data_IF_009152597367
#
_entry.id   IF_009152597367
#
_cell.length_a   1.000
_cell.length_b   1.000
_cell.length_c   1.000
_cell.angle_alpha   90.00
_cell.angle_beta   90.00
_cell.angle_gamma   90.00
#
_symmetry.space_group_name_H-M   'P 1'
#
loop_
_entity.id
_entity.type
_entity.pdbx_description
1 polymer ?
#
# COMPACT_ATOMS: atom_id res chain seq x y z
N UNK A 1 -5.79 -21.75 -10.08
CA UNK A 1 -5.71 -21.47 -9.59
C UNK A 1 -4.92 -20.48 -9.27
N UNK A 2 -4.80 -20.91 -9.51
CA UNK A 2 -4.42 -20.32 -8.96
C UNK A 2 -3.27 -19.50 -8.38
N UNK A 3 -3.14 -19.36 -7.91
CA UNK A 3 -1.83 -19.10 -7.50
C UNK A 3 -0.87 -18.36 -8.51
N UNK A 4 -0.64 -18.65 -9.15
CA UNK A 4 0.64 -17.87 -9.64
C UNK A 4 -0.35 -16.78 -10.36
N UNK A 5 -1.45 -16.11 -9.82
CA UNK A 5 -2.27 -15.03 -10.62
C UNK A 5 -1.31 -14.34 -9.35
N UNK A 6 -1.02 -14.17 -8.20
CA UNK A 6 -0.85 -13.59 -7.12
C UNK A 6 0.72 -12.75 -7.58
N UNK A 7 1.64 -13.50 -8.10
CA UNK A 7 2.60 -13.04 -9.00
C UNK A 7 2.15 -11.52 -10.12
N UNK A 8 1.33 -11.70 -10.50
CA UNK A 8 0.75 -10.79 -11.61
C UNK A 8 -0.57 -10.08 -11.44
N UNK A 9 -0.78 -9.95 -9.94
CA UNK A 9 -1.72 -8.43 -9.81
C UNK A 9 -1.45 -7.82 -10.41
N UNK A 10 -2.33 -6.89 -10.56
CA UNK A 10 -2.37 -5.36 -11.24
C UNK A 10 -1.94 -4.49 -10.21
N UNK A 11 -0.97 -3.25 -10.45
CA UNK A 11 -0.37 -2.43 -9.01
C UNK A 11 -2.11 -1.90 -8.70
N UNK A 12 -3.12 -1.16 -9.20
CA UNK A 12 -4.21 -1.16 -9.33
C UNK A 12 -5.09 -1.96 -8.06
N UNK A 13 -4.88 -3.31 -8.17
CA UNK A 13 -5.77 -4.05 -7.76
C UNK A 13 -4.78 -4.22 -6.09
N UNK A 14 -3.22 -4.10 -6.01
CA UNK A 14 -2.26 -3.87 -4.87
C UNK A 14 -2.23 -2.71 -4.08
N UNK A 15 -2.78 -1.06 -4.82
CA UNK A 15 -2.87 -0.18 -3.68
C UNK A 15 -4.53 -0.70 -3.67
N UNK A 16 -5.30 -0.80 -3.96
CA UNK A 16 -6.93 -0.55 -3.79
C UNK A 16 -7.06 -1.65 -2.12
N UNK A 17 -5.98 -2.92 -2.17
CA UNK A 17 -6.30 -3.98 -0.75
C UNK A 17 -5.17 -2.82 0.07
N UNK A 18 -3.75 -2.47 -0.28
CA UNK A 18 -3.57 -1.51 0.84
C UNK A 18 -4.37 -0.02 1.46
N UNK A 19 -5.13 0.40 0.62
CA UNK A 19 -6.12 1.25 0.70
C UNK A 19 -6.80 0.92 2.17
N UNK A 20 -7.47 -0.17 1.77
CA UNK A 20 -8.34 -0.65 2.77
C UNK A 20 -7.64 -1.20 4.20
N UNK A 21 -6.24 -1.30 4.09
CA UNK A 21 -5.64 -2.35 4.93
C UNK A 21 -5.47 -0.79 6.03
N UNK A 22 -5.11 0.23 5.12
CA UNK A 22 -4.46 1.73 6.02
C UNK A 22 -6.40 2.13 6.65
N UNK A 23 -7.24 2.33 6.21
CA UNK A 23 -8.44 2.38 6.09
C UNK A 23 -9.01 1.72 7.35
N UNK A 24 -8.53 0.42 7.99
CA UNK A 24 -8.76 -0.75 8.97
C UNK A 24 -7.60 -0.36 10.10
N UNK A 25 -6.84 0.17 9.73
CA UNK A 25 -5.50 0.81 10.92
C UNK A 25 -5.94 2.69 11.34
N UNK A 26 -6.91 2.93 10.81
CA UNK A 26 -7.23 4.28 10.57
C UNK A 26 -6.26 5.53 10.19
N UNK A 27 -5.68 5.00 9.24
CA UNK A 27 -4.86 6.05 9.06
C UNK A 27 -5.09 7.08 7.92
N UNK A 28 -5.84 6.14 7.14
CA UNK A 28 -6.77 7.60 5.90
C UNK A 28 -8.22 6.43 5.40
N UNK A 29 -8.69 7.13 4.91
CA UNK A 29 -9.96 6.40 4.16
C UNK A 29 -9.47 5.67 2.93
N UNK A 30 -10.35 4.64 2.58
CA UNK A 30 -10.02 3.93 1.79
C UNK A 30 -10.30 4.58 0.17
N UNK A 31 -10.95 5.85 0.50
CA UNK A 31 -11.23 6.84 -1.31
C UNK A 31 -10.46 7.82 -1.03
N UNK A 32 -8.87 7.74 -0.20
CA UNK A 32 -7.96 9.04 0.29
C UNK A 32 -7.12 9.25 -1.31
N UNK A 33 -7.72 10.12 -2.23
CA UNK A 33 -6.53 10.12 -3.66
C UNK A 33 -5.29 10.24 -2.75
N UNK A 34 -5.41 11.32 -2.31
CA UNK A 34 -4.09 11.91 -1.69
C UNK A 34 -2.86 10.49 -1.47
N UNK A 35 -3.69 9.99 -0.47
CA UNK A 35 -2.57 8.87 -0.20
C UNK A 35 -2.74 7.71 -1.53
N UNK A 36 -3.66 7.50 -1.99
CA UNK A 36 -3.54 6.62 -3.38
C UNK A 36 -2.32 7.27 -4.13
N UNK A 37 -2.47 8.16 -4.39
CA UNK A 37 -1.25 8.97 -5.40
C UNK A 37 0.09 8.50 -4.28
N UNK A 38 -0.06 8.94 -3.03
CA UNK A 38 1.23 8.34 -2.76
C UNK A 38 1.86 7.06 -2.68
N UNK A 39 1.40 6.17 -2.53
CA UNK A 39 1.12 4.53 -3.24
C UNK A 39 1.62 4.41 -4.27
N UNK A 40 1.42 5.41 -5.65
CA UNK A 40 1.70 5.22 -6.26
C UNK A 40 3.14 5.71 -7.00
N UNK A 41 3.40 6.94 -6.49
CA UNK A 41 4.53 7.54 -6.33
C UNK A 41 5.50 6.61 -5.68
N UNK A 42 5.62 6.05 -4.65
CA UNK A 42 6.06 5.09 -3.94
C UNK A 42 6.69 3.98 -4.49
N UNK A 43 5.68 3.33 -5.30
CA UNK A 43 5.85 1.93 -6.28
C UNK A 43 7.10 2.71 -7.56
N UNK A 44 7.03 4.06 -7.70
CA UNK A 44 8.32 4.19 -8.94
C UNK A 44 9.58 4.81 -8.05
N UNK A 45 9.30 5.58 -6.62
CA UNK A 45 10.45 5.82 -6.05
C UNK A 45 11.51 4.29 -5.78
N UNK A 46 10.72 3.21 -5.65
CA UNK A 46 11.09 2.02 -5.71
C UNK A 46 11.38 1.11 -6.73
N UNK A 47 12.25 1.46 -7.37
CA UNK A 47 11.67 0.70 -8.58
C UNK A 47 12.47 -0.69 -8.59
N UNK A 48 13.52 -0.97 -7.96
CA UNK A 48 13.99 -2.30 -7.46
C UNK A 48 13.22 -3.22 -6.57
N UNK A 49 12.66 -2.72 -6.13
CA UNK A 49 11.23 -3.50 -5.30
C UNK A 49 10.27 -3.83 -6.05
N UNK A 50 9.35 -4.92 -5.87
CA UNK A 50 8.20 -5.31 -6.19
C UNK A 50 7.10 -4.26 -5.93
N UNK A 51 5.73 -3.73 -6.66
CA UNK A 51 5.44 -3.04 -6.44
C UNK A 51 4.48 -3.46 -4.57
N UNK A 52 4.63 -4.70 -4.65
CA UNK A 52 4.08 -5.11 -2.89
C UNK A 52 5.05 -4.33 -2.06
N UNK A 53 5.88 -4.46 -1.97
CA UNK A 53 7.64 -4.34 -1.29
C UNK A 53 7.72 -2.78 -1.07
N UNK A 54 7.44 -2.20 -2.39
CA UNK A 54 7.70 -0.75 -2.16
C UNK A 54 6.53 -0.16 -1.29
N UNK A 55 5.39 -0.63 -1.53
CA UNK A 55 3.96 0.20 -0.85
C UNK A 55 4.22 -0.32 0.86
N UNK A 56 4.51 -1.48 1.09
CA UNK A 56 4.39 -1.61 2.18
C UNK A 56 5.53 -1.34 2.83
N UNK A 57 7.01 -1.08 2.50
CA UNK A 57 8.22 -0.24 2.85
C UNK A 57 7.46 1.01 3.12
N UNK A 58 6.75 1.51 2.19
CA UNK A 58 6.58 2.54 2.24
C UNK A 58 5.04 3.42 3.77
N UNK A 59 4.38 2.41 3.68
CA UNK A 59 3.37 2.47 4.41
C UNK A 59 3.96 1.47 6.16
N UNK A 60 4.90 0.77 6.30
CA UNK A 60 4.85 0.68 7.61
C UNK A 60 5.15 2.27 8.58
N UNK A 61 5.89 3.11 8.47
CA UNK A 61 5.90 4.16 9.29
C UNK A 61 4.63 4.78 9.55
N UNK A 62 3.76 4.51 8.59
CA UNK A 62 2.66 5.11 8.54
C UNK A 62 1.64 4.36 9.68
N UNK A 63 1.86 2.83 9.27
CA UNK A 63 1.10 1.59 10.52
C UNK A 63 1.68 2.48 11.27
N UNK A 64 2.61 2.23 11.65
CA UNK A 64 4.06 2.09 12.72
C UNK A 64 3.49 2.79 14.07
N UNK A 65 3.56 4.61 13.70
CA UNK A 65 3.42 5.62 14.23
C UNK A 65 1.55 5.57 14.67
N UNK A 66 0.67 5.34 14.12
CA UNK A 66 -0.59 5.27 14.07
C UNK A 66 -0.55 4.39 15.28
N UNK A 67 -0.96 3.51 15.11
CA UNK A 67 -0.61 2.31 16.37
C UNK A 67 -0.27 2.31 17.72
N UNK A 68 1.41 2.55 17.44
CA UNK A 68 2.41 3.31 18.60
C UNK A 68 1.97 4.96 18.93
N UNK A 69 1.38 5.43 18.35
CA UNK A 69 1.48 7.27 19.08
C UNK A 69 0.47 7.40 19.82
N UNK A 70 0.88 7.48 21.29
CA UNK A 70 0.00 8.00 22.19
C UNK A 70 0.55 9.09 23.12
#
# INVERSE_FOLDING_TARGET
MSYTSNCNRSIKTIINEKMRCLDDFGVCSSNDKDTRDRLKKAIAKYPDKTPQEAIDYYCRPLIYNKVWSY
#
